data_IF_630730273599
#
_entry.id   IF_630730273599
#
_cell.length_a   1.000
_cell.length_b   1.000
_cell.length_c   1.000
_cell.angle_alpha   90.00
_cell.angle_beta   90.00
_cell.angle_gamma   90.00
#
_symmetry.space_group_name_H-M   'P 1'
#
loop_
_entity.id
_entity.type
_entity.pdbx_description
1 polymer ?
#
# COMPACT_ATOMS: atom_id res chain seq x y z
N UNK A 1 -9.45 35.11 68.10
CA UNK A 1 -10.96 35.10 68.07
C UNK A 1 -11.16 33.79 67.10
N UNK A 2 -12.07 33.12 67.58
CA UNK A 2 -12.59 31.57 66.94
C UNK A 2 -12.61 31.57 64.97
N UNK A 3 -12.08 29.95 64.75
CA UNK A 3 -13.00 29.55 64.20
C UNK A 3 -13.75 29.95 63.00
N UNK A 4 -13.36 28.89 61.82
CA UNK A 4 -14.20 27.60 62.07
C UNK A 4 -14.08 27.09 60.14
N UNK A 5 -12.95 25.81 59.68
CA UNK A 5 -13.69 24.59 59.67
C UNK A 5 -14.55 24.41 58.10
N UNK A 6 -14.45 23.91 57.19
CA UNK A 6 -14.80 22.57 56.91
C UNK A 6 -14.30 22.39 55.74
N UNK A 7 -13.77 21.02 55.37
CA UNK A 7 -13.44 19.93 54.68
C UNK A 7 -15.02 19.37 54.08
N UNK A 8 -14.72 18.58 52.88
CA UNK A 8 -14.78 17.08 52.75
C UNK A 8 -14.14 16.56 51.76
N UNK A 9 -12.99 15.87 51.86
CA UNK A 9 -13.16 14.30 52.21
C UNK A 9 -13.68 13.39 50.96
N UNK A 10 -12.82 12.59 51.00
CA UNK A 10 -13.21 11.34 50.08
C UNK A 10 -12.65 11.36 48.35
N UNK A 11 -11.99 10.49 48.03
CA UNK A 11 -11.79 9.04 48.22
C UNK A 11 -11.17 8.49 47.38
N UNK A 12 -9.97 8.02 47.32
CA UNK A 12 -9.43 6.98 47.03
C UNK A 12 -10.13 6.02 45.91
N UNK A 13 -9.68 6.00 44.47
CA UNK A 13 -10.06 4.77 43.38
C UNK A 13 -8.90 5.01 42.47
N UNK A 14 -7.92 3.31 42.47
CA UNK A 14 -7.21 3.26 42.10
C UNK A 14 -8.16 2.33 40.65
N UNK A 15 -8.12 2.66 39.24
CA UNK A 15 -8.56 1.48 38.89
C UNK A 15 -6.88 1.31 37.81
N UNK A 16 -6.41 0.23 37.98
CA UNK A 16 -5.70 -0.55 37.09
C UNK A 16 -6.59 -1.51 36.27
N UNK A 17 -6.61 -1.47 35.20
CA UNK A 17 -6.99 -1.97 33.89
C UNK A 17 -6.34 -1.96 32.68
N UNK A 18 -5.01 -2.46 32.54
CA UNK A 18 -4.95 -3.27 31.62
C UNK A 18 -5.61 -3.82 30.86
N UNK A 19 -6.41 -4.08 29.66
CA UNK A 19 -6.51 -4.75 28.77
C UNK A 19 -5.62 -5.73 28.49
N UNK A 20 -5.17 -7.13 28.80
CA UNK A 20 -4.80 -7.93 28.42
C UNK A 20 -5.55 -9.58 28.36
N UNK A 21 -5.51 -9.70 27.37
CA UNK A 21 -6.08 -10.95 26.77
C UNK A 21 -7.81 -11.17 26.00
N UNK A 22 -7.59 -11.31 25.38
CA UNK A 22 -8.35 -12.51 24.23
C UNK A 22 -7.59 -13.42 22.92
N UNK A 23 -6.52 -14.13 23.13
CA UNK A 23 -6.21 -14.90 22.29
C UNK A 23 -6.93 -15.91 21.98
N UNK A 24 -8.17 -16.18 21.17
CA UNK A 24 -8.45 -17.52 21.01
C UNK A 24 -7.62 -17.82 19.84
N UNK A 25 -6.67 -18.29 19.91
CA UNK A 25 -6.53 -19.73 19.55
C UNK A 25 -7.48 -20.68 19.50
N UNK A 26 -7.55 -21.16 17.94
CA UNK A 26 -8.30 -22.58 17.56
C UNK A 26 -7.07 -23.39 17.25
N UNK A 27 -6.91 -24.12 17.83
CA UNK A 27 -5.59 -24.78 16.93
C UNK A 27 -6.45 -26.51 16.32
N UNK A 28 -7.20 -26.01 15.32
CA UNK A 28 -7.42 -26.80 14.38
C UNK A 28 -7.71 -26.24 12.66
N UNK A 29 -6.38 -26.74 12.01
CA UNK A 29 -6.89 -26.86 10.07
C UNK A 29 -5.97 -25.47 9.48
N UNK A 30 -4.22 -25.32 10.04
CA UNK A 30 -3.93 -24.45 9.77
C UNK A 30 -2.84 -25.07 8.19
N UNK A 31 -3.86 -25.39 7.14
CA UNK A 31 -3.58 -25.46 5.80
C UNK A 31 -3.47 -24.03 5.11
N UNK A 32 -2.28 -23.41 5.24
CA UNK A 32 -1.84 -22.19 5.16
C UNK A 32 -2.62 -20.91 5.17
N UNK A 33 -2.03 -20.24 6.66
CA UNK A 33 -2.56 -19.20 6.99
C UNK A 33 -2.17 -17.86 6.66
N UNK A 34 -2.42 -17.21 5.76
CA UNK A 34 -2.01 -16.07 4.46
C UNK A 34 -1.31 -14.97 5.90
N UNK A 35 -0.14 -14.98 5.53
CA UNK A 35 0.86 -13.59 6.76
C UNK A 35 -0.33 -12.70 6.66
N UNK A 36 -0.40 -12.12 7.79
CA UNK A 36 -1.24 -10.63 8.22
C UNK A 36 -0.19 -9.31 8.66
N UNK A 37 -0.13 -8.21 8.00
CA UNK A 37 0.67 -7.45 8.12
C UNK A 37 0.19 -7.09 9.50
N UNK A 38 0.66 -7.11 10.41
CA UNK A 38 1.02 -6.69 12.34
C UNK A 38 1.41 -5.43 11.99
N UNK A 39 0.94 -4.45 13.41
CA UNK A 39 1.69 -3.37 13.91
C UNK A 39 3.04 -3.31 13.83
N UNK A 40 3.50 -4.46 14.47
CA UNK A 40 5.05 -4.57 14.41
C UNK A 40 5.45 -5.19 13.75
N UNK A 41 5.11 -6.21 12.64
CA UNK A 41 5.91 -6.39 11.09
C UNK A 41 5.68 -5.31 10.49
N UNK A 42 5.14 -4.73 10.44
CA UNK A 42 5.35 -3.22 9.45
C UNK A 42 6.57 -2.63 9.86
N UNK A 43 6.54 -2.35 11.33
CA UNK A 43 7.58 -1.49 11.67
C UNK A 43 8.72 -2.81 11.94
N UNK A 44 9.23 -3.54 11.67
CA UNK A 44 9.89 -4.43 11.73
C UNK A 44 10.70 -4.59 10.20
N UNK A 45 9.15 -4.39 8.67
CA UNK A 45 9.89 -4.24 7.57
C UNK A 45 10.24 -2.78 7.36
N UNK A 46 10.45 -1.68 7.88
CA UNK A 46 10.05 -0.37 7.92
C UNK A 46 11.62 -0.56 8.00
N UNK A 47 12.24 -0.57 9.66
CA UNK A 47 13.31 -0.92 9.97
C UNK A 47 14.30 -1.63 9.27
N UNK A 48 13.85 -2.63 8.88
CA UNK A 48 14.69 -3.31 8.20
C UNK A 48 15.23 -2.89 6.73
N UNK A 49 14.50 -1.77 6.01
CA UNK A 49 14.53 -1.98 4.52
C UNK A 49 15.35 -0.40 4.93
N UNK A 50 15.23 -0.03 5.55
CA UNK A 50 15.82 2.02 5.69
C UNK A 50 17.34 1.53 6.16
N UNK A 51 17.31 0.14 6.86
CA UNK A 51 18.90 0.01 7.42
C UNK A 51 19.79 -0.38 6.21
N UNK A 52 18.92 -1.08 5.22
CA UNK A 52 19.85 -1.50 4.17
C UNK A 52 19.38 -0.55 2.93
N UNK A 53 19.43 1.18 3.38
CA UNK A 53 18.46 1.65 2.11
C UNK A 53 19.90 2.28 1.17
N UNK A 54 21.04 2.13 1.52
CA UNK A 54 21.59 2.06 0.88
C UNK A 54 22.65 1.21 -0.26
N UNK A 55 22.23 -0.21 0.33
CA UNK A 55 22.24 -1.42 -0.48
C UNK A 55 21.17 -1.61 -1.64
N UNK A 56 19.90 -0.54 -1.65
CA UNK A 56 19.15 -0.20 -2.19
C UNK A 56 19.65 0.68 -3.30
N UNK A 57 19.71 1.80 -2.80
CA UNK A 57 20.46 2.82 -4.02
C UNK A 57 21.29 2.34 -5.12
N UNK A 58 22.30 1.52 -4.35
CA UNK A 58 23.78 1.41 -5.08
C UNK A 58 23.43 -0.37 -4.76
N UNK A 59 22.80 -1.06 -6.18
CA UNK A 59 22.80 -2.27 -5.59
C UNK A 59 23.76 -2.98 -6.56
N UNK A 60 24.34 -3.33 -5.56
CA UNK A 60 25.78 -4.63 -5.52
C UNK A 60 25.02 -6.19 -6.69
N UNK A 61 23.76 -6.28 -5.94
CA UNK A 61 23.11 -7.84 -6.48
C UNK A 61 21.53 -7.32 -7.15
N UNK A 62 20.97 -8.05 -7.90
CA UNK A 62 19.85 -8.09 -8.19
C UNK A 62 18.88 -7.52 -7.12
N UNK A 63 17.90 -6.80 -7.05
CA UNK A 63 16.70 -6.43 -6.40
C UNK A 63 16.11 -7.67 -5.32
N UNK A 64 15.69 -8.40 -6.21
CA UNK A 64 15.13 -9.93 -5.66
C UNK A 64 15.94 -10.99 -4.93
N UNK A 65 17.30 -10.16 -4.68
CA UNK A 65 18.44 -10.89 -3.72
C UNK A 65 18.48 -9.85 -2.43
N UNK A 66 18.14 -8.36 -2.63
CA UNK A 66 17.95 -8.17 -1.34
C UNK A 66 16.54 -8.22 -0.98
N UNK A 67 15.29 -8.01 -2.01
CA UNK A 67 14.30 -8.58 -1.22
C UNK A 67 13.88 -9.85 -0.38
N UNK A 68 14.80 -10.94 -0.89
CA UNK A 68 14.72 -11.70 -0.14
C UNK A 68 15.65 -11.90 1.33
N UNK A 69 16.97 -11.27 1.27
CA UNK A 69 17.52 -10.76 2.73
C UNK A 69 16.84 -9.87 3.53
N UNK A 70 16.06 -9.04 2.77
CA UNK A 70 15.19 -8.67 3.91
C UNK A 70 13.69 -9.18 4.34
N UNK A 71 13.27 -10.12 3.80
CA UNK A 71 11.89 -11.11 4.34
C UNK A 71 12.65 -12.05 5.35
N UNK A 72 14.16 -12.60 5.03
CA UNK A 72 14.64 -13.19 5.94
C UNK A 72 14.98 -12.54 7.57
N UNK A 73 15.58 -11.25 7.43
CA UNK A 73 15.40 -10.70 8.22
C UNK A 73 14.74 -10.26 9.10
N UNK A 74 13.52 -9.71 8.48
CA UNK A 74 12.11 -9.44 9.13
C UNK A 74 11.39 -10.81 9.61
N UNK A 75 11.75 -12.22 8.71
CA UNK A 75 11.06 -13.17 9.88
C UNK A 75 12.08 -13.61 10.71
N UNK A 76 13.54 -13.58 10.70
CA UNK A 76 14.57 -13.59 12.28
C UNK A 76 14.00 -13.24 12.73
N UNK A 77 13.59 -11.67 13.17
CA UNK A 77 13.26 -10.35 14.14
C UNK A 77 11.81 -10.67 14.89
N UNK A 78 10.94 -10.93 13.46
CA UNK A 78 9.55 -11.31 14.30
C UNK A 78 9.31 -13.25 14.91
N UNK A 79 10.34 -14.08 14.81
CA UNK A 79 10.42 -15.20 14.96
C UNK A 79 11.04 -14.58 16.60
N UNK A 80 12.34 -14.04 16.97
CA UNK A 80 12.51 -13.61 17.94
C UNK A 80 11.63 -12.55 19.10
N UNK A 81 10.66 -11.99 18.54
CA UNK A 81 9.37 -11.18 19.30
C UNK A 81 8.48 -11.74 19.42
N UNK A 82 8.48 -13.30 19.48
CA UNK A 82 7.72 -14.38 20.13
C UNK A 82 6.89 -15.00 18.93
N UNK A 83 7.07 -14.28 17.53
CA UNK A 83 6.18 -15.00 16.47
C UNK A 83 6.70 -16.44 15.97
N UNK A 84 6.89 -17.00 16.55
CA UNK A 84 7.39 -18.53 16.52
C UNK A 84 7.19 -19.25 14.64
N UNK A 85 5.84 -19.06 14.22
CA UNK A 85 5.39 -19.56 13.12
C UNK A 85 4.92 -18.60 11.81
N UNK A 86 5.91 -17.70 11.86
CA UNK A 86 5.47 -16.47 11.17
C UNK A 86 6.72 -16.60 10.14
N UNK A 87 6.55 -16.81 8.42
CA UNK A 87 7.24 -16.60 7.53
C UNK A 87 7.05 -15.50 6.62
N UNK A 88 7.54 -14.82 6.48
CA UNK A 88 7.39 -13.35 5.52
C UNK A 88 8.24 -13.79 4.06
N UNK A 89 7.50 -13.83 3.37
CA UNK A 89 7.81 -13.82 1.51
C UNK A 89 8.30 -12.87 1.29
N UNK A 90 9.38 -12.63 0.10
CA UNK A 90 9.83 -11.54 -0.52
C UNK A 90 9.34 -10.57 -1.11
N UNK A 91 7.88 -11.24 -1.75
CA UNK A 91 7.47 -10.72 -2.49
C UNK A 91 6.43 -9.84 -1.78
N UNK A 92 6.50 -10.39 -0.13
CA UNK A 92 5.26 -9.41 0.50
C UNK A 92 5.30 -8.22 1.22
N UNK A 93 6.93 -8.42 1.22
CA UNK A 93 7.76 -7.30 1.54
C UNK A 93 7.74 -6.68 0.60
N UNK A 94 8.36 -6.98 -0.64
CA UNK A 94 8.54 -5.44 -1.35
C UNK A 94 6.93 -4.97 -1.86
N UNK A 95 5.51 -5.68 -1.50
CA UNK A 95 4.56 -5.69 -2.01
C UNK A 95 3.92 -4.30 -0.96
N UNK A 96 3.90 -4.72 0.23
CA UNK A 96 3.75 -3.93 1.31
C UNK A 96 4.74 -2.62 1.71
N UNK A 97 6.41 -3.01 1.14
CA UNK A 97 6.88 -1.58 1.11
C UNK A 97 6.17 -0.27 -0.18
N UNK A 98 5.83 -0.88 -1.45
CA UNK A 98 5.47 -0.18 -2.26
C UNK A 98 4.43 0.55 -2.18
N UNK A 99 3.01 -0.22 -1.14
CA UNK A 99 2.15 0.34 -0.68
C UNK A 99 2.57 1.74 0.34
N UNK A 100 3.39 1.11 0.80
CA UNK A 100 4.11 2.47 2.15
C UNK A 100 4.67 3.45 1.37
N UNK A 101 5.07 3.35 0.45
CA UNK A 101 5.70 4.57 -0.58
C UNK A 101 4.98 5.35 -0.88
N UNK A 102 3.56 4.27 -1.60
CA UNK A 102 2.32 5.46 -1.77
C UNK A 102 1.87 6.22 -1.12
N UNK A 103 1.61 5.78 -0.02
CA UNK A 103 1.30 6.49 1.46
C UNK A 103 2.39 7.17 1.37
N UNK A 104 3.55 7.50 1.81
CA UNK A 104 4.25 8.28 2.19
C UNK A 104 4.26 9.52 0.98
N UNK A 105 4.59 9.57 -0.20
CA UNK A 105 4.50 10.61 -1.27
C UNK A 105 3.46 11.11 -1.02
N UNK A 106 2.04 11.14 -0.77
CA UNK A 106 0.87 11.56 -0.41
C UNK A 106 1.09 12.40 0.71
N UNK A 107 1.73 11.82 1.73
CA UNK A 107 1.80 12.34 3.20
C UNK A 107 3.33 13.47 3.03
N UNK A 108 4.02 13.27 2.12
CA UNK A 108 5.30 14.29 2.31
C UNK A 108 4.67 15.59 1.08
N UNK A 109 3.97 15.46 0.16
CA UNK A 109 3.07 16.18 -0.82
C UNK A 109 1.89 17.30 0.55
N UNK A 110 1.68 16.50 1.61
CA UNK A 110 0.90 17.38 2.72
C UNK A 110 1.46 18.20 3.56
N UNK A 111 2.60 17.15 4.25
CA UNK A 111 3.98 17.76 5.15
C UNK A 111 4.32 19.07 4.56
N UNK A 112 4.30 19.20 3.42
CA UNK A 112 4.91 20.60 2.56
C UNK A 112 3.99 21.63 2.49
N UNK A 113 3.09 21.19 2.22
CA UNK A 113 1.50 21.84 2.12
C UNK A 113 1.38 22.97 3.15
N UNK A 114 1.65 21.86 4.53
CA UNK A 114 0.78 21.97 5.91
C UNK A 114 1.81 22.00 6.83
N UNK A 115 3.16 21.97 6.58
CA UNK A 115 3.95 21.67 7.77
C UNK A 115 4.40 20.05 8.25
N UNK A 116 5.00 19.71 8.83
CA UNK A 116 5.96 18.16 9.31
C UNK A 116 4.33 17.40 10.05
N UNK A 117 3.91 18.47 11.29
CA UNK A 117 3.20 18.16 11.97
C UNK A 117 1.91 18.13 12.02
N UNK A 118 1.60 17.59 10.48
CA UNK A 118 -0.02 17.43 9.69
C UNK A 118 -0.21 16.35 9.50
N UNK A 119 1.19 15.31 9.59
CA UNK A 119 0.43 14.08 8.72
C UNK A 119 1.51 13.34 10.28
N UNK A 120 0.11 12.64 10.77
CA UNK A 120 0.03 11.73 11.85
C UNK A 120 0.41 10.35 11.47
N UNK A 121 1.04 9.98 10.85
CA UNK A 121 1.22 8.63 10.07
C UNK A 121 2.40 8.31 11.12
N UNK A 122 2.14 7.02 11.67
CA UNK A 122 3.49 6.63 12.92
C UNK A 122 4.64 6.55 12.08
N UNK A 123 4.58 5.51 10.73
CA UNK A 123 5.41 5.41 9.51
C UNK A 123 6.48 6.89 8.90
N UNK A 124 5.44 7.83 9.00
CA UNK A 124 6.19 8.84 7.96
C UNK A 124 7.66 9.73 9.07
N UNK A 125 7.28 10.04 10.08
CA UNK A 125 8.92 10.40 10.64
C UNK A 125 9.94 9.27 10.35
N UNK A 126 9.70 7.96 10.63
CA UNK A 126 11.00 6.93 10.44
C UNK A 126 11.31 6.93 9.00
N UNK A 127 10.19 7.16 8.10
CA UNK A 127 10.42 7.21 6.91
C UNK A 127 11.40 8.24 6.11
N UNK A 128 10.87 9.35 6.67
CA UNK A 128 10.95 10.76 6.04
C UNK A 128 12.01 11.26 6.51
N UNK A 129 12.82 10.96 7.45
CA UNK A 129 14.21 10.91 8.50
C UNK A 129 15.26 10.35 7.49
N UNK A 130 15.30 9.52 6.53
CA UNK A 130 16.34 8.72 5.84
C UNK A 130 16.06 9.00 4.06
N UNK A 131 14.53 8.71 4.19
CA UNK A 131 14.16 9.00 2.54
C UNK A 131 14.12 10.71 2.42
N UNK A 132 13.89 11.22 3.35
CA UNK A 132 13.64 12.44 3.26
C UNK A 132 15.17 13.72 2.83
N UNK A 133 16.12 12.72 3.28
CA UNK A 133 17.45 13.62 3.24
C UNK A 133 17.65 13.34 2.20
N UNK A 134 17.55 11.95 1.80
CA UNK A 134 18.23 11.83 0.17
C UNK A 134 17.07 12.51 -0.92
N UNK A 135 16.56 12.75 -0.67
CA UNK A 135 15.30 13.67 -1.74
C UNK A 135 16.17 15.28 -1.83
N UNK A 136 16.04 15.70 -0.53
CA UNK A 136 16.63 16.91 -0.33
C UNK A 136 18.12 17.46 -0.70
N UNK A 137 19.04 16.03 -0.60
CA UNK A 137 20.41 16.15 -1.08
C UNK A 137 20.67 16.18 -2.35
N UNK A 138 19.58 15.23 -3.20
CA UNK A 138 19.65 15.33 -5.06
C UNK A 138 18.87 16.64 -5.13
N UNK A 139 18.06 17.05 -4.40
CA UNK A 139 17.38 18.47 -5.07
C UNK A 139 18.22 19.58 -4.78
N UNK A 140 19.37 19.40 -3.46
CA UNK A 140 20.43 20.10 -3.56
C UNK A 140 21.39 20.44 -4.32
N UNK A 141 21.79 18.97 -5.15
CA UNK A 141 22.74 18.65 -6.11
C UNK A 141 22.21 19.39 -7.61
N UNK A 142 20.93 19.15 -7.66
CA UNK A 142 20.53 19.54 -8.86
C UNK A 142 20.39 21.33 -8.87
N UNK A 143 20.36 22.20 -7.93
CA UNK A 143 20.47 23.36 -8.12
C UNK A 143 21.91 23.73 -8.40
N UNK A 144 23.07 23.11 -7.94
CA UNK A 144 24.14 23.41 -8.23
C UNK A 144 24.45 22.72 -9.63
N UNK A 145 24.06 22.11 -10.49
CA UNK A 145 24.34 21.49 -11.21
C UNK A 145 23.72 22.35 -12.47
N UNK A 146 22.44 22.80 -12.05
CA UNK A 146 21.30 23.66 -13.13
C UNK A 146 22.48 25.28 -13.73
N UNK A 147 23.32 25.04 -13.05
CA UNK A 147 24.40 26.29 -13.25
C UNK A 147 25.19 26.48 -14.34
N UNK A 148 24.82 25.28 -15.62
CA UNK A 148 25.82 25.43 -16.90
C UNK A 148 25.11 24.60 -18.10
N UNK A 149 24.08 25.56 -18.73
CA UNK A 149 23.79 25.52 -19.90
C UNK A 149 23.06 27.09 -20.70
N UNK A 150 24.32 27.16 -21.46
CA UNK A 150 24.47 29.03 -21.74
C UNK A 150 22.88 29.16 -22.41
N UNK A 151 23.07 30.78 -21.71
CA UNK A 151 22.40 31.48 -22.83
C UNK A 151 22.42 31.68 -24.19
N UNK A 152 21.25 31.44 -24.66
CA UNK A 152 20.77 31.93 -25.99
C UNK A 152 19.06 32.61 -26.36
N UNK A 153 19.08 34.47 -26.08
CA UNK A 153 18.65 35.03 -25.96
C UNK A 153 18.64 36.10 -27.38
N UNK A 154 17.54 34.80 -28.53
CA UNK A 154 17.41 35.75 -29.73
C UNK A 154 16.25 36.48 -29.70
N UNK A 155 17.03 38.19 -29.26
CA UNK A 155 16.08 39.19 -29.58
C UNK A 155 15.70 39.47 -31.16
N UNK A 156 15.10 38.90 -31.68
CA UNK A 156 14.45 39.69 -32.96
C UNK A 156 13.78 41.07 -32.56
N UNK A 157 14.59 42.04 -33.87
CA UNK A 157 13.96 43.09 -33.41
C UNK A 157 12.13 43.36 -33.97
N UNK A 158 11.85 44.01 -33.68
CA UNK A 158 10.28 44.67 -34.09
C UNK A 158 10.87 45.50 -35.43
N UNK A 159 11.01 45.29 -36.73
CA UNK A 159 10.49 46.55 -37.62
C UNK A 159 8.99 46.44 -38.14
N UNK A 160 8.38 47.85 -38.32
CA UNK A 160 7.11 48.07 -38.41
C UNK A 160 7.17 48.01 -40.46
N UNK A 161 6.57 47.25 -40.95
CA UNK A 161 5.84 47.44 -41.95
C UNK A 161 4.47 46.84 -42.22
N UNK A 162 3.72 47.74 -42.27
CA UNK A 162 2.39 47.66 -42.65
C UNK A 162 2.44 47.56 -44.66
N UNK A 163 1.60 46.49 -45.04
CA UNK A 163 0.73 46.35 -45.58
C UNK A 163 -0.33 45.58 -45.32
N UNK A 164 -2.16 45.86 -45.24
CA UNK A 164 -3.36 45.68 -46.09
C UNK A 164 -3.80 44.11 -45.86
N UNK A 165 -5.08 43.57 -45.08
CA UNK A 165 -5.28 42.67 -45.54
C UNK A 165 -6.35 42.21 -46.74
N UNK A 166 -6.52 41.60 -47.63
CA UNK A 166 -7.25 40.99 -48.41
C UNK A 166 -8.00 39.98 -48.11
N UNK A 167 -9.28 39.98 -48.10
CA UNK A 167 -10.52 39.22 -47.73
C UNK A 167 -11.15 38.21 -48.86
N UNK A 168 -10.68 36.40 -48.44
CA UNK A 168 -11.58 35.72 -49.04
C UNK A 168 -11.27 34.45 -48.68
N UNK A 169 -12.36 33.44 -48.84
CA UNK A 169 -12.96 32.65 -47.40
C UNK A 169 -12.90 30.86 -47.81
N UNK A 170 -13.23 30.36 -46.59
CA UNK A 170 -13.89 28.69 -46.45
C UNK A 170 -12.93 27.87 -47.38
N UNK A 171 -12.24 27.25 -46.35
CA UNK A 171 -12.37 25.53 -45.97
C UNK A 171 -12.06 24.98 -44.51
N UNK A 172 -12.34 24.04 -44.40
CA UNK A 172 -12.89 24.22 -42.84
C UNK A 172 -11.72 23.66 -41.93
N UNK A 173 -10.98 23.78 -41.30
CA UNK A 173 -10.13 23.59 -39.92
C UNK A 173 -11.08 23.20 -39.25
N UNK A 174 -11.18 21.90 -39.39
CA UNK A 174 -11.40 20.80 -38.10
C UNK A 174 -10.50 21.00 -36.66
N UNK A 175 -10.80 22.28 -36.24
CA UNK A 175 -9.75 22.50 -35.23
C UNK A 175 -10.84 21.73 -34.03
N UNK A 176 -10.65 20.65 -33.96
CA UNK A 176 -11.52 20.12 -32.24
C UNK A 176 -10.65 18.72 -32.05
N UNK A 177 -9.99 18.47 -30.63
CA UNK A 177 -9.48 17.95 -30.16
C UNK A 177 -9.68 18.42 -29.06
N UNK A 178 -10.50 18.20 -28.13
CA UNK A 178 -10.82 17.66 -26.71
C UNK A 178 -11.33 16.75 -26.25
N UNK A 179 -12.40 16.17 -27.41
CA UNK A 179 -13.03 15.30 -27.18
C UNK A 179 -12.44 14.14 -27.17
N UNK A 180 -11.20 13.55 -27.94
CA UNK A 180 -10.91 12.06 -28.15
C UNK A 180 -10.58 11.93 -26.71
N UNK A 181 -9.48 12.79 -26.06
CA UNK A 181 -9.24 12.61 -24.75
C UNK A 181 -10.20 12.30 -23.46
N UNK A 182 -11.21 12.60 -23.27
CA UNK A 182 -12.54 12.56 -22.99
C UNK A 182 -12.72 11.19 -23.45
N UNK A 183 -13.10 10.86 -24.33
CA UNK A 183 -13.34 9.66 -24.96
C UNK A 183 -12.21 8.48 -24.23
N UNK A 184 -10.99 8.58 -24.74
CA UNK A 184 -10.09 7.94 -24.33
C UNK A 184 -10.03 7.68 -22.61
N UNK A 185 -10.70 8.48 -21.91
CA UNK A 185 -10.62 8.23 -20.56
C UNK A 185 -11.87 7.76 -20.18
N UNK A 186 -12.70 8.10 -20.52
CA UNK A 186 -14.02 7.26 -20.20
C UNK A 186 -13.85 5.75 -21.03
N UNK A 187 -12.95 5.06 -22.05
CA UNK A 187 -12.87 3.75 -22.40
C UNK A 187 -11.69 3.03 -21.22
N UNK A 188 -10.98 4.04 -20.86
CA UNK A 188 -10.02 3.67 -20.05
C UNK A 188 -11.01 3.02 -18.63
N UNK A 189 -11.94 3.42 -17.98
CA UNK A 189 -12.42 3.64 -17.20
C UNK A 189 -13.48 2.53 -17.39
N UNK A 190 -14.08 2.17 -18.65
CA UNK A 190 -14.69 0.93 -18.72
C UNK A 190 -13.96 0.17 -18.86
N UNK A 191 -12.98 -0.14 -19.21
CA UNK A 191 -11.74 -1.28 -19.76
C UNK A 191 -11.68 -1.57 -18.23
N UNK A 192 -11.19 -1.00 -17.33
CA UNK A 192 -11.06 -0.99 -15.75
C UNK A 192 -12.70 -1.80 -14.88
N UNK A 193 -13.46 -1.47 -15.24
CA UNK A 193 -14.49 -1.50 -14.76
C UNK A 193 -14.87 -3.10 -15.35
N UNK A 194 -14.52 -3.62 -16.37
CA UNK A 194 -14.80 -4.52 -17.19
C UNK A 194 -13.72 -5.61 -16.51
N UNK A 195 -12.89 -5.27 -16.40
CA UNK A 195 -11.35 -6.13 -15.91
C UNK A 195 -11.67 -6.86 -14.22
N UNK A 196 -12.35 -5.34 -13.70
CA UNK A 196 -12.66 -6.18 -12.46
C UNK A 196 -14.18 -7.10 -12.41
N UNK A 197 -15.16 -6.63 -13.39
CA UNK A 197 -16.24 -7.55 -13.42
C UNK A 197 -15.74 -8.75 -13.69
N UNK A 198 -14.95 -9.10 -14.61
CA UNK A 198 -14.61 -10.29 -15.11
C UNK A 198 -13.51 -10.97 -13.82
N UNK A 199 -12.96 -10.38 -13.24
CA UNK A 199 -12.49 -10.67 -11.97
C UNK A 199 -13.19 -11.16 -11.23
N UNK A 200 -14.21 -10.79 -10.85
CA UNK A 200 -15.57 -10.92 -9.99
C UNK A 200 -16.03 -12.00 -10.34
N UNK A 201 -16.70 -12.35 -11.95
CA UNK A 201 -17.51 -13.56 -12.32
C UNK A 201 -16.48 -14.74 -12.19
N UNK A 202 -15.05 -14.30 -12.61
CA UNK A 202 -13.85 -15.54 -12.17
C UNK A 202 -14.68 -16.09 -10.43
N UNK A 203 -13.95 -15.42 -9.38
CA UNK A 203 -14.03 -16.21 -8.57
C UNK A 203 -15.71 -16.69 -7.86
N UNK A 204 -16.85 -15.60 -8.24
CA UNK A 204 -18.18 -16.49 -8.20
C UNK A 204 -18.08 -17.72 -9.11
N UNK A 205 -17.63 -17.85 -10.34
CA UNK A 205 -17.29 -19.61 -10.89
C UNK A 205 -16.79 -20.14 -9.63
N UNK A 206 -15.40 -19.77 -9.37
CA UNK A 206 -14.92 -20.49 -8.51
C UNK A 206 -15.26 -21.32 -7.29
N UNK A 207 -16.30 -20.19 -6.28
CA UNK A 207 -16.88 -20.24 -5.53
C UNK A 207 -18.66 -21.42 -5.65
N UNK A 208 -18.89 -21.59 -6.94
CA UNK A 208 -19.41 -22.22 -7.20
C UNK A 208 -19.88 -23.50 -7.31
N UNK A 209 -18.22 -23.72 -8.40
CA UNK A 209 -17.73 -24.97 -8.58
C UNK A 209 -17.35 -25.58 -7.14
N UNK A 210 -16.49 -24.98 -6.08
CA UNK A 210 -16.88 -25.27 -4.72
C UNK A 210 -17.83 -25.77 -4.18
N UNK A 211 -18.95 -25.84 -4.52
CA UNK A 211 -19.93 -25.64 -3.87
C UNK A 211 -20.84 -26.95 -4.47
N UNK A 212 -20.75 -26.87 -5.98
CA UNK A 212 -20.71 -28.38 -6.47
C UNK A 212 -20.36 -29.35 -6.30
N UNK A 213 -18.81 -29.30 -6.29
CA UNK A 213 -18.08 -30.38 -5.83
C UNK A 213 -18.37 -30.86 -4.33
N UNK A 214 -18.74 -30.03 -3.61
CA UNK A 214 -18.70 -30.26 -1.91
C UNK A 214 -20.19 -31.39 -1.88
N UNK A 215 -21.60 -30.54 -2.57
CA UNK A 215 -22.63 -31.27 -3.16
C UNK A 215 -22.32 -32.48 -3.33
N UNK A 216 -21.59 -32.69 -4.31
CA UNK A 216 -21.29 -34.15 -5.18
C UNK A 216 -20.39 -35.43 -4.07
N UNK A 217 -19.69 -34.78 -3.23
CA UNK A 217 -19.63 -35.37 -2.22
C UNK A 217 -20.48 -36.04 -1.00
N UNK A 218 -21.17 -35.16 -0.78
CA UNK A 218 -22.15 -35.21 0.25
C UNK A 218 -23.14 -36.42 -0.25
N UNK A 219 -23.59 -36.34 -1.91
CA UNK A 219 -24.27 -37.43 -2.31
C UNK A 219 -23.78 -38.69 -2.35
N UNK A 220 -22.95 -38.75 -2.53
CA UNK A 220 -21.47 -39.76 -2.83
C UNK A 220 -21.78 -40.54 -1.48
N UNK A 221 -21.71 -39.76 -0.46
CA UNK A 221 -21.17 -39.86 1.14
C UNK A 221 -22.61 -40.92 1.69
N UNK A 222 -23.90 -39.86 0.95
CA UNK A 222 -25.06 -40.57 1.48
C UNK A 222 -25.54 -42.08 0.58
N UNK A 223 -25.13 -42.25 -0.52
CA UNK A 223 -25.51 -42.95 -1.75
C UNK A 223 -24.43 -44.75 -0.92
N UNK A 224 -23.56 -44.72 -0.42
CA UNK A 224 -22.43 -45.48 0.26
C UNK A 224 -23.41 -45.38 1.64
N UNK A 225 -23.99 -45.15 2.25
CA UNK A 225 -24.14 -45.38 3.14
C UNK A 225 -25.45 -46.03 3.39
N UNK A 226 -26.25 -46.05 1.97
CA UNK A 226 -27.48 -46.61 1.61
C UNK A 226 -26.96 -48.12 1.07
N UNK A 227 -26.42 -48.38 0.78
CA UNK A 227 -26.22 -49.78 0.05
C UNK A 227 -25.26 -50.89 1.23
N UNK A 228 -25.46 -50.36 2.39
CA UNK A 228 -24.57 -51.38 3.11
C UNK A 228 -25.66 -52.50 3.58
N UNK A 229 -25.07 -54.09 3.29
CA UNK A 229 -26.22 -55.29 3.33
C UNK A 229 -26.90 -55.37 4.41
N UNK A 230 -27.80 -55.61 4.59
CA UNK A 230 -28.96 -56.48 6.34
C UNK A 230 -28.09 -57.64 6.19
N UNK A 231 -27.09 -57.87 6.68
CA UNK A 231 -26.69 -59.21 6.72
C UNK A 231 -27.47 -60.25 7.57
N UNK A 232 -28.22 -61.25 7.72
CA UNK A 232 -28.66 -62.05 8.13
C UNK A 232 -28.68 -62.23 9.71
N UNK A 233 -29.56 -62.19 10.60
CA UNK A 233 -29.70 -62.72 11.69
C UNK A 233 -30.38 -63.80 11.41
N UNK A 234 -29.70 -65.08 11.71
CA UNK A 234 -29.83 -66.33 11.55
C UNK A 234 -29.77 -67.14 13.19
#
# INVERSE_FOLDING_TARGET
>A
MASVETTPKGSVESNNENPTVVSNLDPAKSKGAEFVWTLQATWQLVRTRLAMDSEFDQPVCKKKKLWQTVAERVTVNLRSAGNQDITVKAYECDLKWRNMLATYRKNTERAKRLGAQSVHWEFFQAMHDILGKSREEVEAQKKLNGGKLGRAIAAKKFTPILPTPTLQPSAPYSARPPQDVLQLYLELQERKMNLWAQQKALEERKIEAINNLARAISSLAEENHSQLPKENSG
#
